data_IF_260067097523
#
_entry.id   IF_260067097523
#
_cell.length_a   1.000
_cell.length_b   1.000
_cell.length_c   1.000
_cell.angle_alpha   90.00
_cell.angle_beta   90.00
_cell.angle_gamma   90.00
#
_symmetry.space_group_name_H-M   'P 1'
#
loop_
_entity.id
_entity.type
_entity.pdbx_description
1 polymer ?
#
# COMPACT_ATOMS: atom_id res chain seq x y z
N UNK A 1 19.98 2.45 -37.91
CA UNK A 1 20.39 2.54 -36.38
C UNK A 1 19.14 2.81 -35.61
N UNK A 2 18.72 2.58 -34.98
CA UNK A 2 17.66 2.71 -33.58
C UNK A 2 18.43 3.59 -32.54
N UNK A 3 18.43 5.04 -32.04
CA UNK A 3 18.36 5.12 -31.10
C UNK A 3 17.52 4.57 -30.08
N UNK A 4 18.47 4.25 -28.70
CA UNK A 4 17.96 3.44 -27.44
C UNK A 4 16.65 4.75 -27.09
N UNK A 5 15.45 3.71 -27.34
CA UNK A 5 14.61 5.22 -26.37
C UNK A 5 15.09 5.64 -25.60
N UNK A 6 15.07 6.83 -25.10
CA UNK A 6 15.64 8.05 -23.73
C UNK A 6 14.53 6.87 -22.87
N UNK A 7 14.96 6.50 -21.80
CA UNK A 7 14.63 5.72 -20.54
C UNK A 7 13.97 6.59 -19.74
N UNK A 8 12.55 6.78 -19.72
CA UNK A 8 11.91 7.90 -19.49
C UNK A 8 11.96 8.00 -17.92
N UNK A 9 12.33 9.04 -17.75
CA UNK A 9 12.85 9.15 -15.97
C UNK A 9 11.44 8.89 -15.39
N UNK A 10 11.14 7.92 -14.61
CA UNK A 10 10.19 7.71 -13.77
C UNK A 10 10.02 8.50 -12.26
N UNK A 11 9.25 9.21 -12.15
CA UNK A 11 9.36 10.27 -10.57
C UNK A 11 8.18 9.60 -9.51
N UNK A 12 8.08 9.60 -8.72
CA UNK A 12 7.88 8.96 -7.76
C UNK A 12 7.56 9.70 -6.45
N UNK A 13 6.49 10.96 -6.17
CA UNK A 13 6.50 11.26 -4.78
C UNK A 13 5.82 10.07 -4.17
N UNK A 14 6.40 9.87 -3.00
CA UNK A 14 6.54 8.80 -1.80
C UNK A 14 6.67 9.11 -0.49
N UNK A 15 6.29 8.29 0.73
CA UNK A 15 7.07 8.46 2.06
C UNK A 15 6.91 7.05 2.06
N UNK A 16 8.11 6.68 3.16
CA UNK A 16 8.41 5.19 3.30
C UNK A 16 7.11 4.68 4.40
N UNK A 17 6.60 5.62 5.75
CA UNK A 17 5.50 5.19 6.18
C UNK A 17 4.37 5.07 5.55
N UNK A 18 4.29 5.01 4.18
CA UNK A 18 3.16 5.21 3.28
C UNK A 18 2.82 3.91 3.03
N UNK A 19 2.21 2.75 2.96
CA UNK A 19 1.27 1.66 3.01
C UNK A 19 1.33 1.64 1.37
N UNK A 20 0.13 2.64 0.79
CA UNK A 20 0.00 2.57 -0.82
C UNK A 20 1.45 3.30 -1.35
N UNK A 21 2.30 4.27 -1.14
CA UNK A 21 3.73 4.48 -1.63
C UNK A 21 4.53 2.75 -1.81
N UNK A 22 4.35 2.05 -0.53
CA UNK A 22 5.47 0.66 -0.54
C UNK A 22 4.62 -0.27 -1.30
N UNK A 23 3.38 -0.03 -1.72
CA UNK A 23 2.99 -0.74 -2.91
C UNK A 23 3.18 -0.84 -4.21
N UNK A 24 3.37 0.56 -3.97
CA UNK A 24 3.96 1.10 -5.61
C UNK A 24 5.40 0.85 -5.92
N UNK A 25 6.19 1.18 -5.16
CA UNK A 25 7.79 0.40 -5.25
C UNK A 25 7.94 -1.13 -4.75
N UNK A 26 7.36 -1.56 -4.36
CA UNK A 26 7.30 -3.35 -4.48
C UNK A 26 6.72 -3.54 -5.97
N UNK A 27 6.20 -2.78 -6.68
CA UNK A 27 6.05 -3.43 -7.79
C UNK A 27 6.55 -2.76 -9.19
N UNK A 28 7.35 -1.97 -8.56
CA UNK A 28 8.49 -1.33 -9.44
C UNK A 28 9.40 -2.05 -9.06
N UNK A 29 9.75 -2.39 -8.23
CA UNK A 29 10.82 -3.35 -7.85
C UNK A 29 10.66 -5.06 -8.48
N UNK A 30 9.52 -5.52 -8.78
CA UNK A 30 9.74 -6.45 -9.33
C UNK A 30 9.55 -6.32 -10.92
N UNK A 31 9.10 -5.56 -11.24
CA UNK A 31 9.41 -4.83 -12.71
C UNK A 31 10.94 -4.48 -13.17
N UNK A 32 11.37 -4.50 -11.96
CA UNK A 32 12.99 -4.31 -12.48
C UNK A 32 12.53 -2.29 -12.48
N UNK A 33 11.95 -1.67 -12.16
CA UNK A 33 11.82 -0.41 -12.53
C UNK A 33 13.05 1.01 -11.29
N UNK A 34 13.24 1.76 -12.24
CA UNK A 34 14.03 2.57 -11.23
C UNK A 34 13.08 4.24 -11.60
N UNK A 35 13.27 4.13 -10.03
CA UNK A 35 12.57 5.81 -9.25
C UNK A 35 12.97 6.82 -9.21
N UNK A 36 13.06 8.17 -9.65
CA UNK A 36 13.34 9.29 -8.74
C UNK A 36 12.63 9.65 -7.98
N UNK A 37 13.04 9.31 -6.45
CA UNK A 37 12.18 9.79 -5.31
C UNK A 37 11.84 11.31 -4.98
N UNK A 38 10.69 11.62 -4.95
CA UNK A 38 10.01 12.38 -3.96
C UNK A 38 9.82 12.29 -2.59
N UNK A 39 10.05 13.22 -1.68
CA UNK A 39 9.28 13.25 -0.38
C UNK A 39 8.52 14.40 -0.03
N UNK A 40 7.73 14.38 -0.58
CA UNK A 40 7.38 16.07 0.55
C UNK A 40 6.93 15.69 2.12
N UNK A 41 7.04 16.70 3.06
CA UNK A 41 7.29 16.22 4.08
C UNK A 41 5.57 16.88 4.60
N UNK A 42 4.81 15.75 4.93
CA UNK A 42 3.06 15.60 5.09
C UNK A 42 3.23 15.81 6.50
N UNK A 43 4.05 16.35 7.92
CA UNK A 43 4.01 16.67 8.77
C UNK A 43 4.08 18.30 8.63
N UNK A 44 4.50 18.58 7.57
CA UNK A 44 4.75 20.08 7.37
C UNK A 44 3.30 20.45 6.07
N UNK A 45 2.37 19.72 5.57
CA UNK A 45 1.73 19.65 5.24
C UNK A 45 2.40 20.34 3.35
N UNK A 46 3.35 19.87 2.98
CA UNK A 46 4.20 20.05 1.66
C UNK A 46 3.43 19.62 0.54
N UNK A 47 2.64 18.56 0.85
CA UNK A 47 1.68 17.87 -0.34
C UNK A 47 0.34 18.71 -0.48
N UNK A 48 0.08 19.59 0.50
CA UNK A 48 -1.10 20.72 0.61
C UNK A 48 -0.67 22.11 0.30
N UNK A 49 0.10 22.56 -0.54
CA UNK A 49 1.01 23.77 -1.06
C UNK A 49 -0.07 23.93 -2.17
N UNK A 50 0.04 25.42 -2.80
CA UNK A 50 -0.81 25.17 -4.02
C UNK A 50 0.07 24.47 -5.38
N UNK A 51 1.51 24.55 -5.49
CA UNK A 51 2.51 23.99 -6.32
C UNK A 51 2.13 22.47 -6.00
N UNK A 52 1.98 21.41 -5.14
CA UNK A 52 1.89 20.28 -5.21
C UNK A 52 0.33 19.97 -5.44
N UNK A 53 -0.86 21.15 -5.46
CA UNK A 53 -2.28 20.86 -5.82
C UNK A 53 -2.00 20.07 -7.56
N UNK A 54 -0.74 21.63 -8.06
CA UNK A 54 -1.37 21.42 -9.62
C UNK A 54 -0.44 19.95 -10.19
N UNK A 55 0.40 19.33 -9.24
CA UNK A 55 0.35 17.84 -9.50
C UNK A 55 -0.64 16.73 -9.21
N UNK A 56 -1.36 16.55 -7.95
CA UNK A 56 -2.40 16.14 -7.50
C UNK A 56 -3.53 17.12 -6.84
N UNK A 57 -4.67 17.42 -7.01
CA UNK A 57 -5.31 17.87 -6.54
C UNK A 57 -5.91 17.56 -5.68
N UNK A 58 -5.73 16.54 -5.36
CA UNK A 58 -6.22 15.24 -3.80
C UNK A 58 -5.43 15.87 -2.81
N UNK A 59 -3.46 16.15 -3.09
CA UNK A 59 -2.74 16.76 -2.19
C UNK A 59 -2.53 15.28 -0.91
N UNK A 60 -2.77 14.15 -2.10
CA UNK A 60 -2.03 13.01 -1.36
C UNK A 60 -1.20 12.39 -2.29
N UNK A 61 -0.37 11.36 -1.52
CA UNK A 61 0.88 10.36 -2.40
C UNK A 61 0.07 9.38 -1.80
N UNK A 62 0.75 8.18 -3.05
CA UNK A 62 1.66 8.30 -3.72
C UNK A 62 1.31 9.11 -5.23
N UNK A 63 2.52 9.79 -5.93
CA UNK A 63 1.81 9.63 -7.35
C UNK A 63 3.63 9.98 -8.84
N UNK A 64 2.67 9.53 -9.37
CA UNK A 64 4.14 8.94 -10.37
C UNK A 64 3.78 9.90 -11.91
N UNK A 65 4.82 10.40 -11.65
CA UNK A 65 4.78 11.38 -12.97
C UNK A 65 5.93 9.96 -14.11
N UNK A 66 5.37 10.12 -15.26
CA UNK A 66 5.99 9.37 -16.30
C UNK A 66 6.14 10.44 -18.26
N UNK A 67 6.88 11.20 -17.66
CA UNK A 67 6.51 11.97 -19.31
C UNK A 67 6.12 12.99 -18.76
N UNK A 68 4.99 13.27 -19.72
CA UNK A 68 4.05 14.03 -19.56
C UNK A 68 2.36 13.55 -18.42
N UNK A 69 2.69 12.53 -18.80
CA UNK A 69 1.60 11.67 -17.63
C UNK A 69 1.76 12.16 -16.12
N UNK A 70 0.78 12.14 -15.21
CA UNK A 70 0.93 12.18 -14.09
C UNK A 70 -0.36 11.70 -13.69
N UNK A 71 0.27 10.48 -12.51
CA UNK A 71 -1.57 9.37 -11.95
C UNK A 71 -1.17 9.41 -10.52
N UNK A 72 -2.09 10.12 -9.91
CA UNK A 72 -2.46 9.65 -8.44
C UNK A 72 -3.50 7.81 -7.83
N UNK A 73 -3.33 7.70 -6.82
CA UNK A 73 -4.25 6.68 -7.27
C UNK A 73 -2.94 5.40 -6.86
N UNK A 74 -2.00 4.86 -5.70
CA UNK A 74 -1.54 3.61 -5.71
C UNK A 74 -2.18 2.93 -6.42
N UNK A 75 -3.15 1.93 -6.50
CA UNK A 75 -4.18 1.07 -7.56
C UNK A 75 -3.79 1.46 -9.03
N UNK A 76 -4.27 2.62 -9.47
CA UNK A 76 -3.93 3.29 -10.69
C UNK A 76 -2.47 2.97 -11.32
N UNK A 77 -2.00 3.96 -9.90
CA UNK A 77 -0.06 3.58 -10.72
C UNK A 77 0.04 2.47 -10.61
N UNK A 78 -0.11 1.45 -10.11
CA UNK A 78 0.53 -0.21 -10.14
C UNK A 78 -0.37 -0.65 -11.28
N UNK A 79 -1.22 -1.02 -11.99
CA UNK A 79 -1.82 -0.88 -12.88
C UNK A 79 -1.41 -0.26 -14.10
N UNK A 80 -0.94 1.09 -14.35
CA UNK A 80 -0.48 1.31 -15.00
C UNK A 80 0.83 1.35 -15.37
N UNK A 81 1.82 0.79 -14.42
CA UNK A 81 3.00 0.34 -14.27
C UNK A 81 2.84 -1.14 -15.01
N UNK A 82 1.93 -1.94 -14.14
CA UNK A 82 2.40 -3.59 -14.59
C UNK A 82 1.90 -3.48 -16.14
N UNK A 83 0.97 -2.69 -17.04
CA UNK A 83 0.33 -2.48 -18.38
C UNK A 83 0.98 -2.65 -19.16
N UNK A 84 1.93 -1.30 -18.91
CA UNK A 84 3.35 -0.35 -19.15
C UNK A 84 4.29 -0.81 -19.68
N UNK A 85 4.87 -1.62 -18.64
CA UNK A 85 6.52 -2.27 -18.12
C UNK A 85 6.18 -3.67 -17.72
N UNK A 86 5.41 -4.34 -17.58
CA UNK A 86 5.32 -5.49 -17.21
C UNK A 86 5.98 -6.49 -17.90
N UNK A 87 6.06 -6.40 -19.17
CA UNK A 87 6.85 -7.44 -19.52
C UNK A 87 6.44 -8.97 -19.70
N UNK A 88 7.09 -9.39 -19.03
CA UNK A 88 6.32 -10.89 -18.63
C UNK A 88 5.99 -11.18 -17.41
N UNK A 89 6.08 -10.33 -16.49
CA UNK A 89 5.38 -10.30 -15.31
C UNK A 89 4.00 -9.78 -15.07
N UNK A 90 3.52 -9.31 -16.19
CA UNK A 90 2.21 -8.92 -16.62
C UNK A 90 1.27 -9.53 -16.19
N UNK A 91 1.28 -10.81 -17.06
CA UNK A 91 -0.34 -11.94 -16.95
C UNK A 91 0.01 -12.52 -15.17
N UNK A 92 0.70 -12.64 -14.72
CA UNK A 92 1.03 -12.70 -13.58
C UNK A 92 0.53 -12.15 -12.72
N UNK A 93 1.34 -11.22 -12.28
CA UNK A 93 0.72 -9.82 -11.20
C UNK A 93 -1.15 -9.42 -11.88
N UNK A 94 -1.43 -9.59 -13.05
CA UNK A 94 -2.53 -9.13 -13.20
C UNK A 94 -3.15 -9.78 -14.33
N UNK A 95 -3.99 -10.75 -14.21
CA UNK A 95 -4.19 -11.73 -15.31
C UNK A 95 -5.38 -10.96 -16.20
N UNK A 96 -4.75 -11.74 -17.48
CA UNK A 96 -6.22 -11.60 -18.39
C UNK A 96 -7.18 -12.31 -18.26
N UNK A 97 -7.40 -13.13 -18.00
CA UNK A 97 -8.84 -13.75 -17.41
C UNK A 97 -9.36 -13.18 -16.53
N UNK A 98 -10.91 -12.76 -17.54
CA UNK A 98 -11.91 -11.72 -16.89
C UNK A 98 -12.17 -11.98 -15.31
N UNK A 99 -12.39 -13.39 -15.07
CA UNK A 99 -12.87 -13.66 -13.67
C UNK A 99 -11.90 -13.87 -12.64
N UNK A 100 -10.64 -14.16 -12.88
CA UNK A 100 -9.79 -13.86 -11.90
C UNK A 100 -9.51 -12.64 -11.97
N UNK A 101 -8.78 -11.72 -12.81
CA UNK A 101 -8.78 -9.97 -12.96
C UNK A 101 -10.19 -9.53 -12.15
N UNK A 102 -11.23 -9.51 -12.18
CA UNK A 102 -12.78 -9.23 -11.39
C UNK A 102 -12.22 -9.71 -9.93
N UNK A 103 -11.48 -10.47 -9.42
CA UNK A 103 -11.41 -10.99 -8.22
C UNK A 103 -10.16 -10.38 -7.75
N UNK A 104 -9.19 -10.18 -8.43
CA UNK A 104 -8.04 -9.32 -8.26
C UNK A 104 -8.49 -7.38 -8.15
N UNK A 105 -9.42 -7.20 -9.05
CA UNK A 105 -9.84 -5.64 -8.33
C UNK A 105 -10.80 -5.77 -7.53
N UNK A 106 -11.61 -6.38 -7.33
CA UNK A 106 -12.47 -6.93 -5.76
C UNK A 106 -11.11 -6.69 -4.54
N UNK A 107 -10.51 -7.32 -4.76
CA UNK A 107 -9.39 -7.45 -3.21
C UNK A 107 -9.11 -6.06 -3.35
N UNK A 108 -8.54 -5.55 -4.85
CA UNK A 108 -7.86 -4.30 -4.54
C UNK A 108 -8.51 -2.97 -4.38
N UNK A 109 -10.27 -3.03 -4.68
CA UNK A 109 -11.14 -2.04 -4.63
C UNK A 109 -11.79 -1.96 -2.98
N UNK A 110 -11.40 -3.69 -2.37
CA UNK A 110 -11.69 -3.69 -0.81
C UNK A 110 -10.69 -3.01 -0.18
N UNK A 111 -9.03 -3.48 -0.32
CA UNK A 111 -7.83 -2.49 0.18
C UNK A 111 -8.05 -0.88 -0.14
N UNK A 112 -8.71 0.15 -0.89
CA UNK A 112 -8.11 1.09 -1.07
C UNK A 112 -9.76 1.59 -0.02
N UNK A 113 -11.17 0.94 -0.48
CA UNK A 113 -12.41 1.41 -0.09
C UNK A 113 -12.65 1.04 1.49
N UNK A 114 -12.16 0.09 1.75
CA UNK A 114 -12.04 -0.24 3.24
C UNK A 114 -11.28 -0.52 3.70
N UNK A 115 -10.48 -1.52 3.96
CA UNK A 115 -9.40 -1.65 4.96
C UNK A 115 -8.22 -0.68 4.69
N UNK A 116 -7.92 -0.10 4.20
CA UNK A 116 -6.95 1.72 4.04
C UNK A 116 -7.51 2.47 4.82
N UNK A 117 -8.73 2.69 4.64
CA UNK A 117 -9.60 3.75 5.60
C UNK A 117 -9.53 3.53 6.95
N UNK A 118 -9.66 2.18 7.34
CA UNK A 118 -9.84 1.64 8.73
C UNK A 118 -8.34 1.80 9.57
N UNK A 119 -7.03 1.88 8.83
CA UNK A 119 -6.07 2.87 9.03
C UNK A 119 -6.08 3.96 8.88
N UNK A 120 -6.51 5.01 8.24
CA UNK A 120 -6.03 6.16 7.88
C UNK A 120 -7.32 6.71 9.36
N UNK A 121 -8.89 6.03 9.85
CA UNK A 121 -9.35 6.87 10.73
C UNK A 121 -8.81 6.61 12.17
N UNK A 122 -7.57 5.67 12.35
CA UNK A 122 -6.87 5.58 13.51
C UNK A 122 -5.29 6.58 13.07
N UNK A 123 -4.63 6.78 12.20
CA UNK A 123 -3.35 7.20 11.97
C UNK A 123 -3.74 8.77 11.72
N UNK A 124 -4.64 9.52 11.11
CA UNK A 124 -5.19 11.01 10.69
C UNK A 124 -5.18 11.26 12.19
N UNK A 125 -5.93 11.20 12.77
CA UNK A 125 -6.31 11.66 14.30
C UNK A 125 -4.87 11.78 14.69
N UNK A 126 -4.23 10.52 15.39
CA UNK A 126 -2.90 10.06 15.86
C UNK A 126 -1.67 11.79 15.46
N UNK A 127 -2.14 11.67 14.51
CA UNK A 127 -1.08 12.68 13.72
C UNK A 127 -1.39 14.00 14.14
N UNK A 128 -2.79 14.20 13.72
CA UNK A 128 -3.41 15.73 14.28
C UNK A 128 -2.96 15.74 15.80
N UNK A 129 -2.23 14.97 16.54
CA UNK A 129 -1.97 15.37 18.04
C UNK A 129 -4.02 14.68 18.75
N UNK A 130 -5.35 14.78 17.87
CA UNK A 130 -6.92 14.26 18.85
C UNK A 130 -6.51 12.82 18.94
N UNK A 131 -5.36 11.76 19.31
CA UNK A 131 -6.28 10.61 19.89
C UNK A 131 -4.58 9.66 20.21
N UNK A 132 -4.74 9.35 21.40
CA UNK A 132 -3.63 8.84 21.98
C UNK A 132 -3.64 7.23 22.36
N UNK A 133 -4.24 6.46 20.45
CA UNK A 133 -4.53 5.22 20.29
C UNK A 133 -5.80 5.10 19.42
N UNK A 134 -5.53 3.47 19.35
CA UNK A 134 -6.77 2.91 18.71
C UNK A 134 -8.24 2.78 19.51
N UNK A 135 -9.21 3.43 19.08
CA UNK A 135 -10.66 3.25 19.90
C UNK A 135 -11.01 1.68 19.88
N UNK A 136 -12.14 1.18 20.80
CA UNK A 136 -12.46 -0.23 20.76
C UNK A 136 -13.41 -0.26 19.21
N UNK A 137 -13.94 0.75 19.20
CA UNK A 137 -14.61 0.80 17.42
C UNK A 137 -13.64 0.22 16.61
N UNK A 138 -12.50 1.19 16.46
CA UNK A 138 -11.36 1.22 15.33
C UNK A 138 -10.79 -0.35 15.39
N UNK A 139 -10.63 -0.87 16.96
CA UNK A 139 -10.39 -2.02 16.88
C UNK A 139 -10.96 -3.42 16.15
N UNK A 140 -12.34 -3.35 16.54
CA UNK A 140 -13.17 -3.84 15.87
C UNK A 140 -13.64 -3.73 14.13
N UNK A 141 -13.66 -2.96 13.26
CA UNK A 141 -13.37 -2.17 12.32
C UNK A 141 -11.87 -3.19 11.41
N UNK A 142 -10.82 -3.16 12.42
CA UNK A 142 -9.66 -3.67 11.79
C UNK A 142 -9.90 -4.78 11.92
N UNK A 143 -10.15 -5.85 13.09
CA UNK A 143 -10.92 -6.94 13.06
C UNK A 143 -11.56 -7.99 12.14
N UNK A 144 -12.86 -6.66 11.64
CA UNK A 144 -13.82 -7.17 10.52
C UNK A 144 -12.96 -6.99 9.27
N UNK A 145 -11.98 -6.60 9.13
CA UNK A 145 -11.12 -6.55 7.87
C UNK A 145 -10.11 -7.49 7.82
N UNK A 146 -9.76 -7.86 9.04
CA UNK A 146 -8.89 -9.37 8.92
C UNK A 146 -10.04 -10.84 8.94
N UNK A 147 -11.14 -10.44 8.92
CA UNK A 147 -11.96 -11.61 8.62
C UNK A 147 -12.19 -11.59 7.07
N UNK A 148 -12.29 -10.22 6.43
CA UNK A 148 -12.75 -10.14 5.24
C UNK A 148 -11.13 -11.17 4.44
N UNK A 149 -10.00 -10.77 4.86
CA UNK A 149 -8.95 -11.26 4.12
C UNK A 149 -8.78 -12.76 4.51
N UNK A 150 -9.55 -13.41 5.86
CA UNK A 150 -9.24 -14.55 5.92
C UNK A 150 -10.20 -15.42 5.26
N UNK A 151 -11.53 -14.83 4.71
CA UNK A 151 -12.76 -15.81 3.77
C UNK A 151 -11.85 -15.40 2.53
N UNK A 152 -11.22 -14.79 1.86
CA UNK A 152 -10.36 -14.78 0.86
C UNK A 152 -9.29 -15.84 0.48
N UNK A 153 -8.94 -16.15 1.39
CA UNK A 153 -8.20 -17.28 1.87
C UNK A 153 -8.32 -18.30 1.91
N UNK A 154 -9.81 -18.16 2.03
CA UNK A 154 -10.43 -19.86 2.84
C UNK A 154 -9.91 -21.04 1.46
N UNK A 155 -9.52 -21.21 0.07
CA UNK A 155 -9.79 -22.22 -0.37
C UNK A 155 -8.55 -22.25 -1.45
N UNK A 156 -7.59 -21.02 -0.97
CA UNK A 156 -6.41 -20.70 -1.68
C UNK A 156 -5.25 -19.78 -1.16
N UNK A 157 -3.94 -19.61 -1.63
CA UNK A 157 -2.63 -19.10 -0.96
C UNK A 157 -2.44 -17.75 -0.90
N UNK A 158 -3.40 -17.18 -2.07
CA UNK A 158 -3.33 -15.56 -2.07
C UNK A 158 -4.97 -15.18 -2.23
N UNK A 159 -4.58 -13.88 -2.22
CA UNK A 159 -6.21 -13.46 -2.06
C UNK A 159 -7.22 -13.46 -2.83
N UNK A 160 -6.56 -13.15 -4.47
CA UNK A 160 -7.26 -13.36 -5.39
C UNK A 160 -6.99 -14.43 -6.23
N UNK A 161 -6.15 -15.61 -6.52
CA UNK A 161 -5.72 -16.72 -7.00
C UNK A 161 -5.00 -17.79 -6.37
N UNK A 162 -4.55 -18.93 -7.15
CA UNK A 162 -3.55 -19.94 -6.44
C UNK A 162 -2.35 -19.24 -6.72
N UNK A 163 -2.00 -18.00 -7.34
CA UNK A 163 -0.49 -17.58 -7.62
C UNK A 163 -0.64 -15.89 -7.12
N UNK A 164 -0.21 -15.01 -6.90
CA UNK A 164 0.61 -14.28 -5.82
C UNK A 164 0.15 -13.46 -7.76
N UNK A 165 -0.41 -12.27 -7.21
CA UNK A 165 -1.02 -10.84 -7.81
C UNK A 165 -0.66 -9.73 -7.02
N UNK A 166 -1.03 -8.76 -8.45
CA UNK A 166 -1.29 -7.24 -7.18
C UNK A 166 -2.35 -7.19 -6.30
N UNK A 167 -3.16 -7.64 -6.15
CA UNK A 167 -3.98 -7.58 -5.17
C UNK A 167 -3.14 -7.97 -3.37
N UNK A 168 -2.63 -9.01 -3.53
CA UNK A 168 -1.53 -9.58 -2.66
C UNK A 168 -0.54 -8.60 -1.87
N UNK A 169 -0.05 -7.49 -2.94
CA UNK A 169 0.89 -6.78 -2.83
C UNK A 169 0.40 -5.40 -2.33
N UNK A 170 -0.50 -5.40 -2.69
CA UNK A 170 -1.24 -4.07 -2.22
C UNK A 170 -2.13 -4.05 -0.88
N UNK A 171 -3.18 -5.20 -0.88
CA UNK A 171 -3.38 -5.45 0.42
C UNK A 171 -2.27 -5.84 2.11
N UNK A 172 -1.32 -7.15 1.56
CA UNK A 172 -0.22 -7.12 2.26
C UNK A 172 0.68 -5.84 2.90
N UNK A 173 0.43 -4.87 2.22
CA UNK A 173 1.55 -3.63 2.45
C UNK A 173 0.87 -3.18 3.47
N UNK A 174 -1.04 -2.86 3.49
CA UNK A 174 -2.17 -2.34 4.33
C UNK A 174 -1.85 -3.07 5.73
N UNK A 175 -2.27 -4.36 5.49
CA UNK A 175 -2.30 -4.96 6.45
C UNK A 175 -1.14 -4.95 7.18
N UNK A 176 0.08 -5.15 6.78
CA UNK A 176 1.57 -5.14 7.36
C UNK A 176 1.24 -3.96 8.31
N UNK A 177 0.67 -2.71 7.93
CA UNK A 177 0.84 -1.40 8.66
C UNK A 177 -0.22 -1.36 9.61
N UNK A 178 -1.27 -2.03 9.64
CA UNK A 178 -2.18 -2.01 10.35
C UNK A 178 -1.60 -3.19 11.76
N UNK A 179 -0.54 -4.14 11.78
CA UNK A 179 -0.19 -4.80 12.89
C UNK A 179 0.44 -3.51 14.09
N UNK A 180 1.01 -2.65 12.86
CA UNK A 180 1.59 -1.32 13.63
C UNK A 180 0.51 -1.21 15.05
N UNK A 181 -0.78 -1.15 14.93
CA UNK A 181 -2.13 -0.62 15.51
C UNK A 181 -2.94 -1.21 16.20
N UNK A 182 -3.11 -3.01 15.31
CA UNK A 182 -3.81 -3.74 16.38
C UNK A 182 -3.09 -4.92 15.23
N UNK A 183 -2.85 -5.92 16.70
CA UNK A 183 -1.73 -7.14 15.71
C UNK A 183 -2.86 -8.52 15.42
N UNK A 184 -2.48 -9.48 14.50
CA UNK A 184 -3.60 -9.92 14.01
C UNK A 184 -3.61 -11.40 15.10
N UNK A 185 -4.77 -11.58 15.34
CA UNK A 185 -4.67 -12.72 16.50
C UNK A 185 -4.49 -14.13 15.21
N UNK A 186 -3.40 -14.87 15.21
CA UNK A 186 -3.10 -16.03 14.49
C UNK A 186 -4.46 -16.94 14.74
N UNK A 187 -4.57 -17.01 15.99
CA UNK A 187 -5.86 -18.12 16.32
C UNK A 187 -7.09 -17.85 15.90
N UNK A 188 -7.58 -16.60 15.57
CA UNK A 188 -8.59 -16.47 15.09
C UNK A 188 -8.40 -16.06 13.84
N UNK A 189 -7.34 -15.42 12.49
CA UNK A 189 -7.46 -15.42 11.65
C UNK A 189 -5.89 -16.23 10.87
N UNK A 190 -5.88 -17.44 10.86
CA UNK A 190 -4.99 -18.30 10.56
C UNK A 190 -4.36 -17.90 9.28
N UNK A 191 -5.34 -18.24 8.06
CA UNK A 191 -4.63 -17.88 6.98
C UNK A 191 -4.72 -16.76 6.46
N UNK A 192 -4.92 -15.44 7.03
CA UNK A 192 -4.90 -14.62 6.76
C UNK A 192 -3.25 -14.17 7.21
N UNK A 193 -2.59 -14.82 8.37
CA UNK A 193 -1.28 -15.28 9.22
C UNK A 193 -0.44 -15.87 8.42
N UNK A 194 -0.88 -16.90 7.66
CA UNK A 194 0.05 -17.67 7.10
C UNK A 194 0.47 -16.60 5.80
N UNK A 195 -0.60 -15.90 5.14
CA UNK A 195 -0.31 -15.70 4.38
C UNK A 195 0.58 -14.22 4.19
N UNK A 196 0.56 -13.81 5.63
CA UNK A 196 1.37 -12.35 5.73
C UNK A 196 2.86 -12.86 5.81
N UNK A 197 2.89 -14.02 6.34
CA UNK A 197 3.78 -14.48 6.55
C UNK A 197 4.68 -14.85 5.38
N UNK A 198 4.20 -15.35 4.32
CA UNK A 198 4.32 -15.94 3.41
C UNK A 198 4.84 -14.41 2.19
N UNK A 199 4.09 -13.74 2.30
CA UNK A 199 4.85 -12.10 1.83
C UNK A 199 5.69 -11.94 2.22
N UNK A 200 6.12 -12.16 3.41
CA UNK A 200 7.38 -11.80 4.81
C UNK A 200 8.71 -12.32 4.02
N UNK A 201 8.59 -13.42 3.23
CA UNK A 201 9.80 -14.03 2.73
C UNK A 201 10.24 -13.43 1.26
N UNK A 202 9.53 -12.38 0.98
CA UNK A 202 10.05 -11.58 -0.67
C UNK A 202 11.03 -10.48 0.02
N UNK A 203 11.56 -10.53 -1.09
CA UNK A 203 12.94 -9.65 -0.88
C UNK A 203 12.02 -8.18 -0.94
N UNK A 204 11.26 -7.83 -1.61
CA UNK A 204 11.23 -7.07 -2.07
C UNK A 204 9.96 -6.29 -0.81
N UNK A 205 9.30 -7.36 -0.56
CA UNK A 205 8.56 -6.76 1.08
C UNK A 205 9.52 -6.76 2.49
N UNK A 206 10.67 -7.33 2.09
CA UNK A 206 11.39 -7.50 3.35
C UNK A 206 12.56 -5.73 3.52
N UNK A 207 12.62 -5.67 1.97
CA UNK A 207 13.60 -4.29 1.93
C UNK A 207 12.68 -3.03 1.93
N UNK A 208 11.44 -3.09 1.55
CA UNK A 208 10.52 -1.75 1.38
C UNK A 208 9.13 -2.27 2.24
N UNK A 209 8.58 -3.10 2.51
CA UNK A 209 7.02 -3.16 3.00
C UNK A 209 7.73 -2.96 4.44
N UNK A 210 8.55 -3.54 4.81
CA UNK A 210 9.01 -3.91 6.15
C UNK A 210 9.05 -3.20 7.53
N UNK A 211 10.43 -2.11 6.33
CA UNK A 211 10.82 -1.14 6.92
C UNK A 211 10.11 0.04 7.24
N UNK A 212 9.44 0.11 6.24
CA UNK A 212 7.90 1.24 6.07
C UNK A 212 6.83 0.79 6.90
N UNK A 213 6.54 -0.09 7.32
CA UNK A 213 4.97 -0.16 8.03
C UNK A 213 6.22 -0.36 10.20
N UNK A 214 7.44 -0.49 9.94
CA UNK A 214 7.78 -0.35 11.48
C UNK A 214 8.13 1.24 11.59
N UNK A 215 8.18 1.66 11.11
CA UNK A 215 8.10 3.72 10.47
C UNK A 215 7.05 3.85 10.95
N UNK A 216 5.77 3.48 10.03
CA UNK A 216 4.64 3.94 10.31
C UNK A 216 4.18 3.64 11.53
N UNK A 217 4.21 2.76 12.56
CA UNK A 217 4.33 2.25 13.86
C UNK A 217 4.94 3.08 14.77
N UNK A 218 6.07 2.96 14.83
CA UNK A 218 7.14 4.03 15.75
C UNK A 218 6.49 5.42 15.35
N UNK A 219 6.06 6.10 14.44
CA UNK A 219 5.39 7.55 14.44
C UNK A 219 4.35 7.25 15.10
N UNK A 220 3.61 6.62 14.90
CA UNK A 220 1.56 6.29 15.80
C UNK A 220 2.11 6.33 17.25
N UNK A 221 3.10 5.33 17.90
CA UNK A 221 3.25 5.37 19.60
C UNK A 221 3.72 6.27 19.55
N UNK A 222 4.89 7.77 19.02
CA UNK A 222 5.24 8.30 19.13
C UNK A 222 4.40 9.34 19.32
N UNK A 223 3.63 9.63 18.38
CA UNK A 223 2.47 10.75 18.94
C UNK A 223 1.06 10.66 19.69
N UNK A 224 0.95 9.49 20.11
CA UNK A 224 0.02 8.48 21.22
C UNK A 224 0.58 8.76 22.61
N UNK A 225 1.85 8.74 22.80
CA UNK A 225 2.75 8.87 24.13
C UNK A 225 2.83 10.74 24.38
N UNK A 226 2.90 11.47 23.08
CA UNK A 226 2.86 13.21 23.20
C UNK A 226 1.31 13.25 23.13
N UNK A 227 0.21 12.63 22.86
CA UNK A 227 -1.22 13.37 23.52
C UNK A 227 -1.70 13.13 24.64
N UNK A 228 -0.99 11.35 25.53
CA UNK A 228 -1.02 11.19 26.90
C UNK A 228 -1.19 12.15 27.70
N UNK A 229 0.22 13.16 27.73
CA UNK A 229 0.49 14.00 28.48
C UNK A 229 0.08 15.51 28.34
N UNK A 230 -0.75 15.61 27.20
CA UNK A 230 -1.66 16.83 27.48
C UNK A 230 -3.33 16.82 28.28
#
# INVERSE_FOLDING_TARGET
IRLPATLTRLVLYKRDASPPSNAVRMVGAILGLQFDYVEPDLLKLEHRTPEFRKINPMSTIPVLVDGDLTVSESHAIILYLINKYGGEHKESLYPSDLSTRAIVDQCMFFDSGVLFRRLLEVSQPSFGGKSDGPSKKNIFDIEEGYAVVEAYLQNRPYVASDKLTVADISLGSTVAAIQGIHRLDANKFPKCQAWLDRLSTESYFKEINAPGAALLAKMLRHFWKQSKKQ
#
